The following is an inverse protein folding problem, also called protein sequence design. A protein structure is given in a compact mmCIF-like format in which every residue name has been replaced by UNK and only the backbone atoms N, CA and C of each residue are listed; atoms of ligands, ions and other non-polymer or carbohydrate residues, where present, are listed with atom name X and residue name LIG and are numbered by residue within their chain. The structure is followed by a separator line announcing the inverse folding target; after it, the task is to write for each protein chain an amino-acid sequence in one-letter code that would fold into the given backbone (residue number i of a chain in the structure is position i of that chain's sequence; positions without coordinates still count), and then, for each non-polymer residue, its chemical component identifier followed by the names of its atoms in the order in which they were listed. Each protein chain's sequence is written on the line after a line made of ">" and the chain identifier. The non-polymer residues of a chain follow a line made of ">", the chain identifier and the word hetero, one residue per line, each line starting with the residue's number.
data_IF_505962402760
#
_entry.id   IF_505962402760
#
_cell.length_a   1.000
_cell.length_b   1.000
_cell.length_c   1.000
_cell.angle_alpha   90.00
_cell.angle_beta   90.00
_cell.angle_gamma   90.00
#
_symmetry.space_group_name_H-M   'P 1'
#
loop_
_entity.id
_entity.type
_entity.pdbx_description
1 polymer ?
#
# COMPACT_ATOMS: atom_id res chain seq x y z
N UNK A 1 -0.43 -10.43 14.82
CA UNK A 1 0.23 -10.27 13.88
C UNK A 1 -0.05 -11.66 12.84
N UNK A 2 -0.95 -11.78 12.42
CA UNK A 2 -1.13 -13.12 11.41
C UNK A 2 0.01 -13.50 10.68
N UNK A 3 0.03 -14.53 10.89
CA UNK A 3 1.24 -15.55 9.84
C UNK A 3 1.12 -15.11 8.24
N UNK A 4 -0.18 -14.74 7.92
CA UNK A 4 -0.08 -14.68 6.57
C UNK A 4 0.36 -13.16 6.27
N UNK A 5 -0.13 -12.16 7.15
CA UNK A 5 0.80 -10.88 6.92
C UNK A 5 2.42 -10.71 6.66
N UNK A 6 2.37 -11.26 7.70
CA UNK A 6 4.26 -12.02 8.26
C UNK A 6 4.91 -12.12 7.36
N UNK A 7 4.47 -13.81 6.61
CA UNK A 7 4.59 -14.17 5.35
C UNK A 7 4.63 -14.18 4.07
N UNK A 8 3.92 -12.72 3.53
CA UNK A 8 3.43 -12.32 2.37
C UNK A 8 3.56 -10.85 2.44
N UNK A 9 3.11 -10.28 3.37
CA UNK A 9 3.83 -8.77 2.96
C UNK A 9 5.33 -8.64 3.04
N UNK A 10 5.81 -9.26 4.02
CA UNK A 10 7.37 -8.97 3.87
C UNK A 10 7.58 -7.20 3.77
N UNK A 11 6.69 -6.49 4.40
CA UNK A 11 6.89 -4.72 4.58
C UNK A 11 7.51 -5.11 5.35
N UNK A 12 8.71 -3.96 5.17
CA UNK A 12 9.63 -3.70 6.58
C UNK A 12 8.80 -2.58 7.97
N UNK A 13 8.93 -2.88 8.89
CA UNK A 13 8.36 -2.07 9.88
C UNK A 13 8.70 -0.84 9.77
N UNK A 14 9.97 0.09 8.99
CA UNK A 14 10.42 0.91 8.95
C UNK A 14 9.34 1.43 7.83
N UNK A 15 8.70 0.76 6.64
CA UNK A 15 7.86 1.40 5.81
C UNK A 15 6.71 1.08 6.34
N UNK A 16 5.94 1.22 7.35
CA UNK A 16 4.78 1.20 7.94
C UNK A 16 4.81 2.55 8.33
N UNK A 17 3.54 3.30 7.99
CA UNK A 17 3.58 4.46 8.44
C UNK A 17 1.93 5.34 8.90
N UNK A 18 1.88 6.46 9.88
CA UNK A 18 0.75 7.04 9.48
C UNK A 18 0.76 8.02 8.08
N UNK A 19 -0.62 7.70 7.80
CA UNK A 19 -1.04 8.08 6.34
C UNK A 19 -0.25 9.17 5.79
N UNK A 20 0.06 10.24 7.32
CA UNK A 20 0.39 12.13 6.93
C UNK A 20 1.76 11.84 7.58
N UNK A 21 2.59 11.25 7.87
CA UNK A 21 4.26 11.29 8.07
C UNK A 21 5.00 11.36 6.85
N UNK A 22 4.52 10.17 5.73
CA UNK A 22 5.38 10.30 5.08
C UNK A 22 5.36 11.69 3.88
N UNK A 23 4.15 12.22 3.55
CA UNK A 23 3.95 13.07 2.93
C UNK A 23 4.76 14.62 3.68
N UNK A 24 4.85 14.50 5.48
CA UNK A 24 5.29 15.24 6.13
C UNK A 24 6.53 15.62 5.93
N UNK A 25 6.98 14.05 5.43
CA UNK A 25 8.83 14.19 5.47
C UNK A 25 9.04 14.74 4.22
N UNK A 26 7.98 14.22 3.01
CA UNK A 26 8.48 15.12 1.48
C UNK A 26 8.44 16.61 1.68
N UNK A 27 7.57 16.65 2.08
CA UNK A 27 7.69 18.48 2.61
C UNK A 27 8.35 19.16 3.15
N UNK A 28 8.67 18.55 4.40
CA UNK A 28 9.87 18.82 4.96
C UNK A 28 11.64 18.98 4.78
N UNK A 29 11.64 18.31 3.62
CA UNK A 29 12.69 18.21 2.24
C UNK A 29 12.27 18.93 1.43
N UNK A 30 11.45 20.00 1.24
CA UNK A 30 11.16 20.60 -0.14
C UNK A 30 10.58 20.26 -1.06
N UNK A 31 10.28 19.05 -1.15
CA UNK A 31 9.32 18.68 -2.09
C UNK A 31 7.69 19.23 -1.82
N UNK A 32 7.42 19.87 -3.33
CA UNK A 32 5.43 20.59 -3.38
C UNK A 32 4.69 19.81 -3.85
N UNK A 33 3.42 20.05 -4.03
CA UNK A 33 2.89 19.67 -4.68
C UNK A 33 2.45 17.92 -4.22
N UNK A 34 2.44 17.82 -2.73
CA UNK A 34 2.57 16.31 -2.08
C UNK A 34 0.84 16.01 -2.20
N UNK A 35 0.66 14.62 -3.20
CA UNK A 35 -0.45 14.44 -3.44
C UNK A 35 -0.56 13.29 -2.59
N UNK A 36 -1.45 12.45 -1.92
CA UNK A 36 -1.70 11.54 -1.64
C UNK A 36 -2.70 10.69 -1.53
N UNK A 37 -3.03 9.91 -2.33
CA UNK A 37 -4.35 8.89 -3.16
C UNK A 37 -4.30 7.52 -2.09
N UNK A 38 -5.18 7.07 -1.76
CA UNK A 38 -5.55 5.74 -0.88
C UNK A 38 -6.05 5.06 -2.36
N UNK A 39 -5.03 3.79 -1.87
CA UNK A 39 -5.46 2.56 -3.76
C UNK A 39 -5.65 1.50 -2.77
N UNK A 40 -5.95 1.25 -1.39
CA UNK A 40 -6.47 0.19 -0.73
C UNK A 40 -7.94 -0.39 -1.40
N UNK A 41 -8.24 -0.12 -2.04
CA UNK A 41 -9.75 -0.99 -3.17
C UNK A 41 -8.72 -2.16 -4.60
N UNK A 42 -7.40 -1.07 -4.50
CA UNK A 42 -7.02 -1.69 -5.50
C UNK A 42 -5.73 -2.58 -5.09
N UNK A 43 -5.53 -2.55 -3.88
CA UNK A 43 -4.77 -3.54 -3.68
C UNK A 43 -4.97 -4.67 -2.15
N UNK A 44 -5.88 -4.35 -1.50
CA UNK A 44 -6.74 -5.08 -0.25
C UNK A 44 -7.84 -6.32 -0.68
N UNK A 45 -8.43 -6.44 -2.22
CA UNK A 45 -9.10 -7.16 -2.56
C UNK A 45 -8.41 -8.07 -3.36
N UNK A 46 -7.09 -7.55 -4.13
CA UNK A 46 -6.79 -8.32 -5.35
C UNK A 46 -5.51 -9.33 -3.77
N UNK A 47 -4.74 -8.96 -3.24
CA UNK A 47 -4.19 -9.93 -2.05
C UNK A 47 -4.80 -10.82 -1.30
N UNK A 48 -6.10 -10.37 -0.69
CA UNK A 48 -7.35 -11.33 -0.32
C UNK A 48 -7.62 -12.29 -1.36
N UNK A 49 -8.04 -12.04 -2.66
CA UNK A 49 -8.32 -13.01 -3.90
C UNK A 49 -6.86 -13.65 -3.82
N UNK A 50 -5.75 -13.51 -3.97
CA UNK A 50 -4.48 -14.20 -3.92
C UNK A 50 -4.59 -14.98 -2.92
N UNK A 51 -4.55 -14.36 -1.63
CA UNK A 51 -4.35 -15.58 -0.36
C UNK A 51 -5.16 -16.43 -0.25
N UNK A 52 -6.66 -16.57 -0.71
CA UNK A 52 -7.60 -17.35 -0.63
C UNK A 52 -6.98 -18.54 -1.92
N UNK A 53 -6.55 -18.00 -2.92
CA UNK A 53 -6.40 -19.36 -3.85
C UNK A 53 -5.00 -19.78 -3.27
N UNK A 54 -4.00 -19.16 -2.46
CA UNK A 54 -2.66 -19.83 -2.27
C UNK A 54 -3.05 -20.86 -1.06
N UNK A 55 -4.04 -20.53 -0.08
CA UNK A 55 -4.19 -21.09 1.39
C UNK A 55 -5.21 -22.07 0.93
N UNK A 56 -6.31 -21.95 0.73
CA UNK A 56 -7.15 -22.67 0.53
C UNK A 56 -7.34 -23.54 -0.33
N UNK A 57 -7.17 -22.64 -1.71
CA UNK A 57 -6.80 -23.68 -3.25
C UNK A 57 -5.97 -24.01 -3.36
N UNK A 58 -4.61 -23.81 -2.21
CA UNK A 58 -3.41 -24.76 -2.50
C UNK A 58 -2.59 -24.26 -3.81
N UNK A 59 -2.70 -23.47 -4.90
CA UNK A 59 -2.73 -23.33 -6.25
C UNK A 59 -1.10 -22.85 -5.74
N UNK A 60 0.14 -23.40 -6.48
CA UNK A 60 0.99 -23.17 -6.84
C UNK A 60 0.87 -21.28 -7.21
N UNK A 61 2.37 -20.52 -6.65
CA UNK A 61 2.06 -19.32 -7.18
C UNK A 61 2.14 -18.72 -8.68
N UNK A 62 2.83 -19.68 -9.52
CA UNK A 62 2.71 -19.44 -10.95
C UNK A 62 0.74 -19.96 -11.45
N UNK A 63 0.27 -20.50 -10.93
CA UNK A 63 -1.32 -20.79 -11.34
C UNK A 63 -2.16 -19.78 -10.36
N UNK A 64 -1.85 -18.61 -10.03
CA UNK A 64 -3.07 -17.88 -8.87
C UNK A 64 -3.15 -16.85 -9.99
N UNK A 65 -4.58 -16.84 -10.42
CA UNK A 65 -4.93 -15.84 -11.35
C UNK A 65 -5.86 -14.62 -10.57
N UNK A 66 -5.04 -13.48 -10.44
CA UNK A 66 -5.77 -12.57 -9.54
C UNK A 66 -6.79 -11.23 -10.37
N UNK A 67 -8.08 -12.08 -9.98
CA UNK A 67 -9.23 -11.03 -10.60
C UNK A 67 -9.69 -10.07 -9.52
N UNK A 68 -9.93 -8.69 -9.67
CA UNK A 68 -10.60 -7.90 -8.78
C UNK A 68 -12.10 -7.30 -9.63
N UNK A 69 -12.68 -7.66 -9.31
CA UNK A 69 -14.63 -6.75 -10.62
C UNK A 69 -14.42 -5.69 -9.38
N UNK A 70 -15.25 -4.82 -10.25
CA UNK A 70 -15.63 -3.61 -9.80
C UNK A 70 -16.13 -3.59 -8.22
N UNK A 71 -17.27 -4.61 -8.67
CA UNK A 71 -18.01 -4.79 -6.90
C UNK A 71 -17.01 -5.12 -5.89
N UNK A 72 -15.54 -5.70 -6.22
CA UNK A 72 -14.96 -5.77 -4.55
C UNK A 72 -14.02 -4.74 -4.69
N UNK A 73 -13.78 -3.76 -5.63
CA UNK A 73 -12.90 -2.17 -5.44
C UNK A 73 -14.06 -1.49 -4.41
N UNK A 74 -15.41 -1.75 -5.43
CA UNK A 74 -16.13 -0.35 -4.18
C UNK A 74 -16.43 -1.44 -2.91
N UNK A 75 -16.51 -2.47 -2.55
CA UNK A 75 -16.40 -2.67 -1.72
C UNK A 75 -15.04 -2.98 -0.18
N UNK A 76 -13.98 -2.64 -1.20
CA UNK A 76 -12.83 -2.86 -0.72
C UNK A 76 -12.99 -4.43 -0.06
N UNK A 77 -13.02 -5.33 -0.68
CA UNK A 77 -13.14 -6.74 0.18
C UNK A 77 -12.17 -7.07 0.73
N UNK A 78 -11.63 -7.68 1.73
CA UNK A 78 -10.79 -8.25 2.00
C UNK A 78 -9.63 -7.62 3.45
N UNK A 79 -10.04 -6.14 2.99
CA UNK A 79 -9.29 -5.11 4.15
C UNK A 79 -9.76 -5.47 5.92
N UNK A 80 -10.50 -6.63 6.27
CA UNK A 80 -11.02 -6.56 7.38
C UNK A 80 -9.85 -7.44 7.93
N UNK A 81 -9.71 -8.55 7.03
CA UNK A 81 -8.74 -9.90 7.02
C UNK A 81 -7.20 -9.16 7.82
N UNK A 82 -6.41 -7.60 6.81
CA UNK A 82 -5.32 -7.13 7.06
C UNK A 82 -5.63 -6.00 8.39
N UNK A 83 -6.69 -5.51 8.12
CA UNK A 83 -7.13 -4.80 9.74
C UNK A 83 -6.79 -5.38 11.25
N UNK A 84 -7.84 -6.55 10.94
CA UNK A 84 -7.64 -7.20 12.53
C UNK A 84 -6.08 -8.18 12.76
N UNK A 85 -5.52 -8.73 11.46
CA UNK A 85 -4.08 -9.45 10.75
C UNK A 85 -2.73 -8.27 11.27
N UNK A 86 -2.50 -7.31 11.03
CA UNK A 86 -1.68 -6.31 10.99
C UNK A 86 -1.87 -4.92 11.55
N UNK A 87 -3.31 -4.49 11.80
CA UNK A 87 -3.52 -3.22 12.14
C UNK A 87 -3.42 -2.15 10.55
N UNK A 88 -3.71 -2.89 9.67
CA UNK A 88 -2.65 -2.51 8.22
C UNK A 88 -4.40 -1.76 7.87
N UNK A 89 -4.90 -0.35 7.43
CA UNK A 89 -5.83 0.06 7.08
C UNK A 89 -5.90 0.80 5.83
N UNK A 90 -5.12 0.95 5.27
CA UNK A 90 -4.24 2.04 4.46
C UNK A 90 -3.74 1.10 3.14
N UNK A 91 -3.50 1.89 1.97
CA UNK A 91 -2.71 1.40 1.10
C UNK A 91 -2.45 2.57 0.35
N UNK A 92 -1.16 3.75 0.46
CA UNK A 92 -1.20 4.88 -0.53
C UNK A 92 -0.14 4.97 -1.78
N UNK A 93 -0.73 5.60 -2.75
CA UNK A 93 0.38 6.28 -3.61
C UNK A 93 0.79 7.52 -3.13
N UNK A 94 2.06 8.20 -2.93
CA UNK A 94 2.28 9.46 -2.59
C UNK A 94 3.06 9.87 -4.06
N UNK A 95 2.56 10.91 -4.37
CA UNK A 95 3.47 11.82 -5.36
C UNK A 95 3.93 12.90 -5.24
N UNK A 96 4.64 13.97 -5.42
CA UNK A 96 5.44 14.98 -5.15
C UNK A 96 6.04 16.08 -6.11
N UNK A 97 6.21 16.98 -5.79
CA UNK A 97 7.17 17.47 -6.63
C UNK A 97 8.67 17.97 -6.61
N UNK A 98 9.18 17.60 -7.50
CA UNK A 98 10.89 18.31 -7.12
C UNK A 98 11.01 19.80 -6.39
N UNK A 99 11.47 20.39 -5.49
CA UNK A 99 11.78 21.42 -5.17
C UNK A 99 12.31 22.11 -6.31
N UNK A 100 12.10 23.58 -6.79
CA UNK A 100 12.80 24.00 -8.07
C UNK A 100 13.70 24.63 -7.35
N UNK A 101 15.29 23.83 -7.82
CA UNK A 101 16.49 24.79 -7.50
C UNK A 101 16.34 26.24 -7.86
N UNK A 102 16.18 26.82 -6.90
CA UNK A 102 16.46 28.00 -6.69
C UNK A 102 17.62 28.71 -6.13
N UNK A 103 18.28 28.79 -7.57
CA UNK A 103 19.86 28.53 -7.51
C UNK A 103 20.99 28.98 -6.40
N UNK A 104 21.81 28.18 -6.36
CA UNK A 104 22.63 28.76 -5.30
C UNK A 104 23.65 29.48 -6.25
N UNK A 105 24.11 30.80 -5.38
CA UNK A 105 24.64 31.38 -6.42
C UNK A 105 26.35 30.76 -6.18
N UNK A 106 27.07 30.67 -7.20
CA UNK A 106 28.05 29.89 -7.69
C UNK A 106 28.82 30.69 -6.73
N UNK A 107 29.75 29.90 -6.20
CA UNK A 107 31.03 30.54 -5.87
C UNK A 107 31.91 30.43 -6.87
#
# INVERSE_FOLDING_TARGET
>A
MNVFARRYGHIPEANLYDRDEYPRRLSAVGFGDVVVESIRQDVFPGMANYSRQRLEGKKKMGEVVVDVSENDRAQCRGVEIWERGSGLTDYVMVSARKPLDTGVPGK
#
